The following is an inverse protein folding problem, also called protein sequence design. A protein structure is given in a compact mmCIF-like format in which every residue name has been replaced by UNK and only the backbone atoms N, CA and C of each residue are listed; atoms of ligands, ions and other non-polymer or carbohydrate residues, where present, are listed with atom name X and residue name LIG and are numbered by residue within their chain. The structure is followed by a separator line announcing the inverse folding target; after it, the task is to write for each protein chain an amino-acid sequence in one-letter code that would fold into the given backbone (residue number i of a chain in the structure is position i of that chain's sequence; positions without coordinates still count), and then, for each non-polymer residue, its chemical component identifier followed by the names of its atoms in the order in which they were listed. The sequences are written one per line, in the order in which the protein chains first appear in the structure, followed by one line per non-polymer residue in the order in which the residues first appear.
data_IF_210799992553
#
_entry.id   IF_210799992553
#
_cell.length_a   1.000
_cell.length_b   1.000
_cell.length_c   1.000
_cell.angle_alpha   90.00
_cell.angle_beta   90.00
_cell.angle_gamma   90.00
#
_symmetry.space_group_name_H-M   'P 1'
#
loop_
_entity.id
_entity.type
_entity.pdbx_description
1 polymer ?
#
# COMPACT_ATOMS: atom_id res chain seq x y z
N UNK A 1 -10.50 43.49 22.86
CA UNK A 1 -11.35 42.36 23.16
C UNK A 1 -12.13 41.95 22.70
N UNK A 2 -12.14 41.12 21.70
CA UNK A 2 -13.03 40.85 21.03
C UNK A 2 -13.75 39.27 21.76
N UNK A 3 -14.89 39.05 21.75
CA UNK A 3 -15.09 38.11 22.71
C UNK A 3 -16.02 37.20 21.39
N UNK A 4 -15.89 36.43 21.16
CA UNK A 4 -16.08 35.34 19.52
C UNK A 4 -17.16 34.31 20.75
N UNK A 5 -18.36 34.70 19.95
CA UNK A 5 -19.21 33.78 20.87
C UNK A 5 -19.70 32.49 19.75
N UNK A 6 -19.02 31.70 20.82
CA UNK A 6 -19.19 29.90 20.10
C UNK A 6 -20.75 29.41 20.66
N UNK A 7 -21.83 29.90 19.14
CA UNK A 7 -23.31 29.19 18.93
C UNK A 7 -22.81 28.24 19.18
N UNK A 8 -23.50 27.25 19.95
CA UNK A 8 -23.88 26.10 20.15
C UNK A 8 -25.05 25.48 19.18
N UNK A 9 -24.16 25.19 18.09
CA UNK A 9 -24.64 24.02 17.18
C UNK A 9 -25.00 22.90 17.68
N UNK A 10 -26.56 22.85 17.87
CA UNK A 10 -27.49 21.70 18.33
C UNK A 10 -27.34 20.86 17.05
N UNK A 11 -26.53 20.33 16.42
CA UNK A 11 -27.04 18.74 16.00
C UNK A 11 -28.04 18.42 15.41
N UNK A 12 -29.24 18.75 14.98
CA UNK A 12 -30.52 18.05 15.27
C UNK A 12 -30.25 16.54 14.72
N UNK A 13 -30.26 15.81 15.63
CA UNK A 13 -30.28 14.62 15.85
C UNK A 13 -31.46 13.68 14.28
N UNK A 14 -31.75 13.55 13.73
CA UNK A 14 -32.59 12.89 12.96
C UNK A 14 -32.62 10.87 13.34
N UNK A 15 -33.74 11.33 14.16
CA UNK A 15 -33.73 10.03 14.22
C UNK A 15 -33.79 8.45 13.52
N UNK A 16 -33.92 8.50 12.22
CA UNK A 16 -33.71 8.09 11.28
C UNK A 16 -32.28 7.44 10.97
N UNK A 17 -31.37 7.98 11.48
CA UNK A 17 -29.97 7.98 11.68
C UNK A 17 -28.96 6.52 12.43
N UNK A 18 -30.47 6.55 13.46
CA UNK A 18 -29.63 5.94 14.31
C UNK A 18 -30.02 4.21 13.94
N UNK A 19 -31.07 4.18 12.81
CA UNK A 19 -31.41 2.86 12.65
C UNK A 19 -29.75 1.95 11.63
N UNK A 20 -29.16 2.83 11.20
CA UNK A 20 -28.40 2.15 9.66
C UNK A 20 -26.82 2.35 10.36
N UNK A 21 -26.56 2.35 11.36
CA UNK A 21 -24.84 1.98 12.47
C UNK A 21 -25.30 0.59 12.64
N UNK A 22 -25.15 -0.30 11.93
CA UNK A 22 -24.38 -1.33 12.13
C UNK A 22 -23.11 -0.99 11.36
N UNK A 23 -22.32 -2.09 12.12
CA UNK A 23 -21.19 -2.58 12.53
C UNK A 23 -20.30 -3.13 11.12
N UNK A 24 -19.54 -1.87 10.68
CA UNK A 24 -19.53 -2.13 9.13
C UNK A 24 -17.74 -2.89 9.17
N UNK A 25 -17.56 -3.45 10.42
CA UNK A 25 -16.21 -3.72 10.27
C UNK A 25 -15.98 -5.47 9.43
N UNK A 26 -15.16 -5.38 8.55
CA UNK A 26 -14.77 -6.38 7.47
C UNK A 26 -13.40 -6.85 8.23
N UNK A 27 -13.13 -7.96 8.37
CA UNK A 27 -11.72 -8.78 8.32
C UNK A 27 -11.88 -9.44 7.07
N UNK A 28 -10.50 -9.24 6.04
CA UNK A 28 -10.34 -9.98 5.37
C UNK A 28 -8.81 -10.57 5.06
N UNK A 29 -8.71 -11.88 4.56
CA UNK A 29 -7.46 -12.33 4.24
C UNK A 29 -7.63 -12.95 2.63
N UNK A 30 -6.59 -11.80 2.18
CA UNK A 30 -6.02 -12.19 0.83
C UNK A 30 -4.57 -12.86 0.56
N UNK A 31 -4.59 -13.20 -1.27
CA UNK A 31 -3.30 -13.87 -1.54
C UNK A 31 -3.39 -12.95 -2.97
N UNK A 32 -2.05 -12.43 -3.15
CA UNK A 32 -1.61 -11.65 -4.22
C UNK A 32 -0.57 -12.22 -4.97
N UNK A 33 -0.28 -12.48 -6.03
CA UNK A 33 0.92 -13.14 -6.83
C UNK A 33 0.90 -12.73 -8.27
N UNK A 34 2.03 -12.45 -8.38
CA UNK A 34 2.65 -12.91 -10.19
C UNK A 34 3.88 -14.03 -10.25
N UNK A 35 4.52 -14.23 -10.98
CA UNK A 35 5.55 -15.23 -11.79
C UNK A 35 6.70 -15.13 -10.17
N UNK A 36 6.84 -14.14 -10.06
CA UNK A 36 7.92 -13.89 -8.86
C UNK A 36 8.03 -13.99 -8.20
N UNK A 37 6.89 -13.16 -7.53
CA UNK A 37 6.76 -13.09 -6.28
C UNK A 37 4.73 -13.13 -5.05
N UNK A 38 4.67 -13.59 -4.38
CA UNK A 38 3.54 -13.23 -3.92
C UNK A 38 3.21 -13.07 -2.39
N UNK A 39 2.22 -12.35 -2.09
CA UNK A 39 1.77 -11.32 -0.47
C UNK A 39 0.73 -12.03 -0.21
N UNK A 40 0.45 -12.34 1.13
CA UNK A 40 -0.12 -12.44 1.92
C UNK A 40 -0.65 -11.34 2.82
N UNK A 41 -1.97 -11.08 2.91
CA UNK A 41 -2.56 -10.00 3.60
C UNK A 41 -3.47 -10.10 4.54
N UNK A 42 -3.67 -9.88 5.95
CA UNK A 42 -4.44 -9.78 6.67
C UNK A 42 -4.90 -8.44 7.11
N UNK A 43 -6.13 -8.04 6.64
CA UNK A 43 -6.94 -6.84 6.99
C UNK A 43 -7.91 -6.36 8.47
N UNK A 44 -7.79 -5.61 8.78
CA UNK A 44 -9.39 -5.23 9.35
C UNK A 44 -9.61 -3.66 8.95
N UNK A 45 -10.73 -3.52 8.20
CA UNK A 45 -11.43 -2.13 7.73
C UNK A 45 -12.62 -2.35 8.79
N UNK A 46 -13.02 -0.50 9.19
CA UNK A 46 -13.92 -0.17 9.59
C UNK A 46 -14.83 0.81 7.95
N UNK A 47 -15.82 0.18 7.70
CA UNK A 47 -16.79 1.14 6.97
C UNK A 47 -17.21 2.44 7.15
N UNK A 48 -17.41 3.62 7.03
CA UNK A 48 -18.59 4.45 7.19
C UNK A 48 -19.46 5.06 5.99
N UNK A 49 -20.24 4.36 6.06
CA UNK A 49 -21.11 4.63 5.12
C UNK A 49 -21.83 6.44 4.49
N UNK A 50 -22.16 6.78 3.47
CA UNK A 50 -22.20 8.08 3.17
C UNK A 50 -23.01 8.20 1.64
N UNK A 51 -23.82 9.23 1.94
CA UNK A 51 -24.87 9.75 1.02
C UNK A 51 -26.20 9.34 1.89
N UNK A 52 -26.98 9.82 0.89
CA UNK A 52 -28.24 9.42 1.33
C UNK A 52 -28.71 7.85 0.91
N UNK A 53 -28.00 7.07 -0.27
CA UNK A 53 -28.25 5.44 -0.14
C UNK A 53 -27.23 4.66 0.30
N UNK A 54 -26.17 5.20 0.86
CA UNK A 54 -24.95 4.37 1.92
C UNK A 54 -24.31 3.46 0.57
N UNK A 55 -24.13 3.74 -0.42
CA UNK A 55 -24.09 2.88 -1.54
C UNK A 55 -22.48 2.98 -0.92
N UNK A 56 -22.18 4.62 -1.02
CA UNK A 56 -20.77 4.61 -1.30
C UNK A 56 -20.21 4.55 0.18
N UNK A 57 -18.91 4.21 0.23
CA UNK A 57 -18.34 4.09 1.78
C UNK A 57 -17.28 4.70 2.12
N UNK A 58 -16.63 4.98 2.76
CA UNK A 58 -14.91 5.26 2.84
C UNK A 58 -14.83 4.59 4.96
N UNK A 59 -13.56 4.18 4.48
CA UNK A 59 -13.03 3.57 5.28
C UNK A 59 -11.98 3.67 5.70
N UNK A 60 -11.28 3.12 6.90
CA UNK A 60 -10.08 2.74 7.79
C UNK A 60 -9.65 1.94 7.88
N UNK A 61 -7.98 1.07 8.27
CA UNK A 61 -7.83 -0.21 8.40
C UNK A 61 -6.95 -0.31 8.80
N UNK A 62 -6.47 -1.03 9.83
CA UNK A 62 -5.03 -2.04 9.78
C UNK A 62 -4.46 -3.00 8.91
N UNK A 63 -3.78 -2.91 8.01
CA UNK A 63 -3.35 -4.15 7.12
C UNK A 63 -1.75 -4.23 7.54
N UNK A 64 -1.39 -6.02 7.80
CA UNK A 64 -0.42 -7.00 7.64
C UNK A 64 -0.43 -7.29 6.74
N UNK A 65 1.10 -6.64 5.75
CA UNK A 65 1.18 -7.73 4.56
C UNK A 65 2.79 -8.24 5.12
N UNK A 66 3.04 -10.17 4.33
CA UNK A 66 4.43 -10.54 4.15
C UNK A 66 4.27 -10.84 2.87
N UNK A 67 5.50 -10.34 2.33
CA UNK A 67 5.37 -10.81 0.87
C UNK A 67 6.94 -11.14 1.02
N UNK A 68 6.93 -12.19 -0.22
CA UNK A 68 7.89 -13.22 -0.45
C UNK A 68 8.07 -13.46 -1.79
N UNK A 69 9.37 -13.35 -2.24
CA UNK A 69 9.88 -12.63 -3.89
C UNK A 69 11.22 -13.38 -4.06
N UNK A 70 11.50 -13.58 -5.26
CA UNK A 70 12.76 -14.67 -5.63
C UNK A 70 12.78 -13.86 -7.10
N UNK A 71 14.28 -14.00 -6.98
CA UNK A 71 15.10 -12.93 -8.24
C UNK A 71 14.32 -11.78 -8.44
N UNK A 72 14.44 -11.19 -7.55
CA UNK A 72 13.77 -9.37 -7.79
C UNK A 72 14.83 -8.57 -8.44
N UNK A 73 14.56 -7.50 -9.05
CA UNK A 73 14.69 -6.47 -9.62
C UNK A 73 14.57 -5.14 -8.58
N UNK A 74 15.45 -4.10 -7.70
CA UNK A 74 15.12 -3.76 -7.45
C UNK A 74 15.61 -2.43 -7.38
N UNK A 75 14.97 -1.19 -8.41
CA UNK A 75 15.38 -0.16 -9.19
C UNK A 75 15.75 1.49 -7.68
N UNK A 76 16.64 1.78 -8.48
CA UNK A 76 16.57 3.20 -7.40
C UNK A 76 15.07 3.94 -7.19
N UNK A 77 15.09 4.52 -5.69
CA UNK A 77 13.45 4.64 -5.28
C UNK A 77 13.50 6.46 -5.10
N UNK A 78 14.82 7.19 -4.81
CA UNK A 78 14.28 8.38 -5.05
C UNK A 78 13.43 9.44 -6.15
N UNK A 79 12.51 9.84 -6.10
CA UNK A 79 12.32 10.14 -7.25
C UNK A 79 13.11 11.87 -7.48
N UNK A 80 13.79 11.97 -6.64
CA UNK A 80 15.00 13.33 -6.88
C UNK A 80 15.84 13.01 -7.25
N UNK A 81 16.43 11.67 -7.54
CA UNK A 81 17.16 11.09 -8.20
C UNK A 81 16.95 10.43 -9.54
N UNK A 82 16.12 9.80 -9.95
CA UNK A 82 15.05 9.46 -10.83
C UNK A 82 14.46 10.26 -12.06
N UNK A 83 14.30 11.15 -11.21
CA UNK A 83 13.51 12.53 -11.83
C UNK A 83 13.89 14.07 -12.05
N UNK A 84 14.60 14.16 -10.87
CA UNK A 84 15.30 16.02 -10.35
C UNK A 84 14.04 16.57 -10.00
N UNK A 85 13.08 15.58 -9.54
CA UNK A 85 11.58 16.21 -9.25
C UNK A 85 11.45 15.75 -7.90
N UNK A 86 10.91 17.41 -6.95
CA UNK A 86 10.19 16.71 -5.97
C UNK A 86 8.66 17.11 -5.95
N UNK A 87 7.52 16.20 -4.70
CA UNK A 87 6.43 16.82 -4.62
C UNK A 87 5.92 16.20 -5.82
N UNK A 88 4.60 17.12 -6.28
CA UNK A 88 3.28 16.47 -6.73
C UNK A 88 4.13 16.54 -8.66
N UNK A 89 4.90 16.92 -8.93
CA UNK A 89 5.53 17.74 -10.00
C UNK A 89 5.79 16.35 -10.70
N UNK A 90 6.54 15.23 -10.18
CA UNK A 90 6.99 13.85 -10.25
C UNK A 90 6.35 12.99 -10.91
N UNK A 91 4.35 13.14 -11.14
CA UNK A 91 3.44 12.45 -11.73
C UNK A 91 3.78 12.61 -13.33
N UNK A 92 4.43 14.51 -13.93
CA UNK A 92 4.17 14.66 -15.04
C UNK A 92 5.83 14.73 -15.56
N UNK A 93 6.85 14.04 -14.42
CA UNK A 93 8.17 14.45 -14.97
C UNK A 93 8.74 12.74 -16.00
N UNK A 94 9.82 13.40 -17.25
CA UNK A 94 10.30 12.30 -17.56
C UNK A 94 10.95 11.26 -16.08
N UNK A 95 11.99 10.00 -16.20
CA UNK A 95 12.44 9.11 -15.52
C UNK A 95 14.00 9.49 -16.36
N UNK A 96 14.86 10.15 -15.70
CA UNK A 96 16.46 9.81 -16.17
C UNK A 96 17.04 8.15 -16.10
N UNK A 97 16.81 7.69 -16.85
CA UNK A 97 17.24 6.34 -16.87
C UNK A 97 18.68 5.80 -16.74
N UNK A 98 19.24 6.95 -16.94
CA UNK A 98 21.38 6.88 -16.97
C UNK A 98 21.25 7.45 -15.20
N UNK A 99 19.65 7.30 -14.06
CA UNK A 99 20.26 7.81 -12.82
C UNK A 99 19.45 6.34 -12.27
N UNK A 100 19.67 5.51 -13.02
CA UNK A 100 18.14 4.36 -12.47
C UNK A 100 19.33 3.03 -12.04
N UNK A 101 19.89 2.98 -11.02
CA UNK A 101 20.99 1.61 -11.04
C UNK A 101 20.06 0.48 -10.44
N UNK A 102 20.16 -0.48 -10.35
CA UNK A 102 19.28 -1.80 -9.85
C UNK A 102 20.14 -2.42 -8.54
N UNK A 103 19.57 -2.86 -8.02
CA UNK A 103 19.65 -3.53 -6.92
C UNK A 103 19.30 -5.18 -6.82
N UNK A 104 20.19 -6.28 -7.19
CA UNK A 104 19.53 -7.28 -7.71
C UNK A 104 19.37 -8.47 -6.55
N UNK A 105 18.31 -8.91 -5.94
CA UNK A 105 18.11 -9.66 -4.67
C UNK A 105 17.64 -11.09 -5.67
N UNK A 106 18.13 -12.06 -4.91
CA UNK A 106 17.77 -13.54 -5.11
C UNK A 106 16.71 -13.89 -4.25
N UNK A 107 16.65 -13.62 -3.28
CA UNK A 107 15.48 -14.17 -2.67
C UNK A 107 15.06 -12.72 -1.30
N UNK A 108 13.77 -11.88 -1.47
CA UNK A 108 13.22 -10.95 -0.64
C UNK A 108 12.21 -11.48 0.22
N UNK A 109 12.27 -11.24 1.47
CA UNK A 109 11.03 -11.51 2.37
C UNK A 109 10.97 -9.73 3.66
N UNK A 110 9.75 -9.71 3.56
CA UNK A 110 9.27 -8.57 3.64
C UNK A 110 8.24 -8.20 4.40
N UNK A 111 8.11 -8.17 5.85
CA UNK A 111 6.47 -8.03 6.59
C UNK A 111 6.05 -6.27 6.75
N UNK A 112 4.92 -6.12 6.77
CA UNK A 112 4.27 -4.88 6.58
C UNK A 112 3.27 -4.83 7.73
N UNK A 113 3.46 -3.02 8.48
CA UNK A 113 2.17 -3.33 9.10
C UNK A 113 1.31 -1.85 8.30
N UNK A 114 0.47 -1.41 8.19
CA UNK A 114 0.27 0.13 7.22
C UNK A 114 -1.18 0.27 7.95
N UNK A 115 -1.63 1.43 8.10
CA UNK A 115 -2.71 1.39 8.13
C UNK A 115 -3.07 2.17 6.77
N UNK A 116 -4.46 1.62 6.38
CA UNK A 116 -5.11 1.98 5.37
C UNK A 116 -6.46 3.07 5.13
N UNK A 117 -6.78 3.52 3.88
CA UNK A 117 -7.27 4.11 3.48
C UNK A 117 -8.15 3.26 2.37
N UNK A 118 -9.89 3.29 3.26
CA UNK A 118 -10.69 2.22 1.56
C UNK A 118 -11.76 2.91 1.48
N UNK A 119 -12.17 2.85 -0.06
CA UNK A 119 -13.49 3.39 -0.11
C UNK A 119 -13.84 2.12 -1.01
N UNK A 120 -15.32 2.04 -1.33
CA UNK A 120 -16.01 0.81 -1.95
C UNK A 120 -17.97 1.48 -2.53
N UNK A 121 -17.88 0.76 -3.19
CA UNK A 121 -19.20 1.30 -3.34
C UNK A 121 -20.16 -0.41 -3.67
N UNK A 122 -21.33 0.16 -2.97
CA UNK A 122 -22.44 -1.47 -2.87
C UNK A 122 -23.25 -1.69 -3.67
N UNK A 123 -23.19 -2.42 -5.09
CA UNK A 123 -24.33 -3.01 -6.31
C UNK A 123 -25.33 -3.94 -5.56
N UNK A 124 -25.89 -3.63 -5.74
CA UNK A 124 -27.18 -4.74 -5.10
C UNK A 124 -26.80 -5.24 -4.49
N UNK A 125 -26.84 -5.06 -3.45
CA UNK A 125 -26.81 -5.34 -1.51
C UNK A 125 -25.51 -6.42 -1.57
N UNK A 126 -25.50 -7.07 -2.65
CA UNK A 126 -24.54 -8.31 -2.79
C UNK A 126 -23.08 -8.07 -3.59
N UNK A 127 -22.92 -7.56 -4.33
CA UNK A 127 -21.44 -6.73 -5.25
C UNK A 127 -21.29 -5.67 -4.66
N UNK A 128 -19.42 -5.41 -3.96
CA UNK A 128 -19.20 -4.61 -3.46
C UNK A 128 -18.30 -4.00 -4.91
N UNK A 129 -17.73 -2.76 -5.24
CA UNK A 129 -16.11 -2.48 -6.02
C UNK A 129 -15.58 -1.47 -4.99
N UNK A 130 -14.22 -2.01 -4.85
CA UNK A 130 -13.53 -1.32 -3.97
C UNK A 130 -12.29 -1.00 -3.98
N UNK A 131 -11.76 0.04 -3.52
CA UNK A 131 -10.04 0.40 -3.62
C UNK A 131 -9.53 0.94 -2.18
N UNK A 132 -8.24 0.06 -2.08
CA UNK A 132 -7.84 0.66 -0.69
C UNK A 132 -6.13 1.10 -1.21
N UNK A 133 -6.05 1.35 -0.36
CA UNK A 133 -4.26 1.96 -0.14
C UNK A 133 -3.99 2.03 1.05
N UNK A 134 -2.65 1.50 1.55
CA UNK A 134 -1.81 1.80 2.63
C UNK A 134 -1.26 3.46 2.83
N UNK A 135 -1.45 3.57 3.72
CA UNK A 135 -1.23 5.58 3.88
C UNK A 135 0.39 5.82 4.72
N UNK A 136 0.22 4.91 5.74
CA UNK A 136 1.50 5.25 6.71
C UNK A 136 1.94 3.88 7.68
N UNK A 137 3.07 3.85 8.07
CA UNK A 137 3.36 2.17 9.15
C UNK A 137 4.39 2.27 9.24
N UNK A 138 5.00 0.58 9.04
CA UNK A 138 6.20 -0.09 9.11
C UNK A 138 6.41 -0.79 8.78
N UNK A 139 7.48 -1.66 8.25
CA UNK A 139 7.80 -2.15 7.48
C UNK A 139 9.35 -3.08 7.96
N UNK A 140 9.59 -4.47 8.63
CA UNK A 140 10.44 -5.13 8.93
C UNK A 140 10.48 -6.57 8.46
N UNK A 141 11.88 -7.10 8.89
CA UNK A 141 12.22 -8.58 8.00
C UNK A 141 13.67 -8.76 8.03
N UNK A 142 14.12 -9.70 7.62
CA UNK A 142 15.65 -9.71 7.34
C UNK A 142 16.39 -8.89 6.68
N UNK A 143 17.58 -9.00 7.04
CA UNK A 143 18.78 -8.39 6.39
C UNK A 143 18.76 -9.55 4.90
N UNK A 144 19.20 -8.87 3.78
CA UNK A 144 19.61 -9.68 3.02
C UNK A 144 21.21 -9.18 2.29
N UNK A 145 21.70 -9.83 1.33
CA UNK A 145 22.35 -9.45 0.57
C UNK A 145 22.33 -9.42 -1.15
N UNK A 146 22.17 -8.20 -1.64
CA UNK A 146 21.99 -8.25 -3.57
C UNK A 146 22.95 -7.50 -4.07
N UNK A 147 23.30 -7.91 -5.01
CA UNK A 147 24.07 -7.38 -5.78
C UNK A 147 23.90 -6.39 -6.77
N UNK A 148 24.66 -5.20 -7.01
CA UNK A 148 24.56 -3.79 -7.32
C UNK A 148 25.06 -3.71 -8.71
N UNK A 149 24.05 -3.36 -9.33
CA UNK A 149 24.11 -3.25 -10.84
C UNK A 149 24.01 -1.24 -11.81
N UNK A 150 25.28 -1.02 -11.56
CA UNK A 150 25.51 0.32 -12.24
C UNK A 150 24.72 0.44 -13.75
N UNK A 151 23.79 1.17 -13.97
CA UNK A 151 23.45 1.47 -15.55
C UNK A 151 24.75 1.99 -16.23
N UNK A 152 25.59 2.28 -15.94
CA UNK A 152 26.71 3.34 -16.83
C UNK A 152 27.78 2.47 -16.89
N UNK A 153 28.09 1.45 -16.05
CA UNK A 153 29.05 0.73 -15.92
C UNK A 153 30.48 0.99 -15.56
N UNK A 154 31.03 2.30 -14.95
CA UNK A 154 32.25 2.85 -14.70
C UNK A 154 31.99 3.43 -13.49
N UNK A 155 31.38 2.74 -12.59
CA UNK A 155 31.49 2.47 -10.75
C UNK A 155 32.44 1.88 -10.45
N UNK A 156 33.60 1.87 -9.85
CA UNK A 156 34.16 0.80 -8.84
C UNK A 156 33.27 -0.45 -7.87
N UNK A 157 32.09 -0.40 -7.73
CA UNK A 157 31.03 -0.91 -7.10
C UNK A 157 30.13 -1.70 -7.61
N UNK A 158 29.94 -1.63 -9.09
CA UNK A 158 29.53 -2.90 -9.69
C UNK A 158 29.84 -4.35 -9.56
N UNK A 159 28.83 -5.01 -9.73
CA UNK A 159 28.80 -6.27 -9.46
C UNK A 159 29.07 -6.70 -8.09
N UNK A 160 29.09 -5.50 -7.03
CA UNK A 160 29.35 -5.78 -5.34
C UNK A 160 28.27 -5.87 -5.02
N UNK A 161 28.52 -7.00 -3.72
CA UNK A 161 27.37 -7.25 -2.55
C UNK A 161 26.96 -6.56 -1.60
N UNK A 162 25.89 -6.24 -1.68
CA UNK A 162 25.36 -5.00 -0.56
C UNK A 162 24.37 -5.56 0.44
N UNK A 163 24.41 -5.56 1.44
CA UNK A 163 23.61 -5.43 2.71
C UNK A 163 22.60 -4.66 2.58
N UNK A 164 21.12 -5.04 2.88
CA UNK A 164 20.15 -4.12 2.72
C UNK A 164 18.69 -5.00 3.72
N UNK A 165 18.49 -3.84 4.34
CA UNK A 165 16.99 -4.05 5.51
C UNK A 165 15.85 -3.70 4.76
N UNK A 166 14.98 -4.13 5.12
CA UNK A 166 13.52 -3.20 4.66
C UNK A 166 13.19 -1.98 5.37
N UNK A 167 13.33 -0.88 4.16
CA UNK A 167 13.03 0.37 4.68
C UNK A 167 12.39 0.02 5.79
N UNK A 168 12.42 0.84 6.92
CA UNK A 168 11.29 0.83 8.59
C UNK A 168 10.48 1.83 8.29
N UNK A 169 10.05 2.73 7.74
CA UNK A 169 9.45 2.97 7.71
C UNK A 169 8.33 3.10 5.90
N UNK A 170 6.82 3.25 6.09
CA UNK A 170 6.50 3.44 5.35
C UNK A 170 5.54 4.75 5.48
N UNK A 171 5.36 5.40 4.24
CA UNK A 171 4.42 6.98 4.12
C UNK A 171 4.40 7.01 3.01
N UNK A 172 2.48 7.03 2.36
CA UNK A 172 2.34 7.03 1.11
C UNK A 172 2.34 9.13 0.71
N UNK A 173 3.04 9.38 -0.34
CA UNK A 173 3.47 10.31 -0.51
C UNK A 173 2.53 10.50 -2.21
N UNK A 174 3.20 11.58 -2.64
CA UNK A 174 3.16 11.97 -3.99
C UNK A 174 4.08 11.10 -4.66
N UNK A 175 3.30 9.59 -5.97
CA UNK A 175 4.27 9.26 -7.58
C UNK A 175 5.90 8.13 -6.22
N UNK A 176 6.74 8.55 -6.53
CA UNK A 176 7.71 7.70 -6.38
C UNK A 176 8.77 8.58 -5.48
N UNK A 177 7.64 9.91 -4.35
CA UNK A 177 8.19 9.85 -3.51
C UNK A 177 7.94 9.32 -1.98
N UNK A 178 6.94 8.07 -2.09
CA UNK A 178 6.47 7.14 -1.17
C UNK A 178 7.68 6.74 -0.81
N UNK A 179 7.64 6.12 0.27
CA UNK A 179 8.52 5.89 1.42
C UNK A 179 7.95 4.11 1.54
N UNK A 180 9.46 3.43 1.98
CA UNK A 180 8.70 2.07 2.30
C UNK A 180 7.51 1.18 1.57
N UNK A 181 7.06 0.22 1.77
CA UNK A 181 6.71 -1.04 1.21
C UNK A 181 5.46 -0.50 1.77
N UNK A 182 4.35 -0.89 0.67
CA UNK A 182 2.76 0.01 0.55
C UNK A 182 2.12 -0.81 -0.43
N UNK A 183 0.83 -1.23 -0.45
CA UNK A 183 -0.48 -2.40 -0.87
C UNK A 183 -0.95 -1.10 -1.44
N UNK A 184 -1.74 -1.44 -2.92
CA UNK A 184 -2.73 -1.06 -3.18
C UNK A 184 -3.61 -1.67 -3.80
N UNK A 185 -4.50 -2.28 -3.17
CA UNK A 185 -5.49 -3.06 -4.18
C UNK A 185 -6.75 -2.32 -4.71
N UNK A 186 -7.43 -2.93 -6.00
CA UNK A 186 -8.46 -2.97 -7.02
C UNK A 186 -9.45 -3.92 -6.98
N UNK A 187 -10.59 -4.35 -5.77
CA UNK A 187 -11.22 -5.38 -6.12
C UNK A 187 -12.92 -5.57 -6.60
N UNK A 188 -13.53 -6.62 -6.90
CA UNK A 188 -14.92 -6.76 -6.63
C UNK A 188 -14.91 -8.17 -5.92
N UNK A 189 -15.97 -7.52 -4.76
CA UNK A 189 -16.26 -8.30 -3.71
C UNK A 189 -17.68 -8.86 -3.72
N UNK A 190 -18.08 -10.39 -3.67
CA UNK A 190 -19.17 -10.95 -3.64
C UNK A 190 -19.68 -11.45 -2.57
N UNK A 191 -20.67 -11.34 -1.96
CA UNK A 191 -21.29 -11.69 -0.33
C UNK A 191 -22.16 -13.01 -0.56
N UNK A 192 -22.17 -14.12 -0.90
CA UNK A 192 -22.73 -15.46 -0.42
C UNK A 192 -24.14 -15.27 0.90
N UNK A 193 -23.64 -14.73 1.91
CA UNK A 193 -24.59 -14.13 2.83
C UNK A 193 -24.29 -13.13 3.13
N UNK A 194 -25.01 -12.73 5.16
CA UNK A 194 -24.70 -11.80 5.58
C UNK A 194 -23.09 -11.38 6.24
N UNK A 195 -22.19 -12.73 6.32
CA UNK A 195 -20.89 -12.66 7.20
C UNK A 195 -19.77 -13.14 6.30
N UNK A 196 -20.12 -13.61 5.08
CA UNK A 196 -18.98 -14.46 4.17
C UNK A 196 -18.92 -13.85 2.63
N UNK A 197 -18.18 -13.72 2.17
CA UNK A 197 -17.70 -12.61 1.19
C UNK A 197 -16.50 -13.42 -0.09
N UNK A 198 -16.19 -13.75 -1.01
CA UNK A 198 -15.10 -13.53 -1.81
C UNK A 198 -14.25 -12.40 -1.93
N UNK A 199 -13.60 -12.09 -2.91
CA UNK A 199 -12.92 -11.30 -2.82
C UNK A 199 -12.20 -11.57 -4.02
N UNK A 200 -12.22 -10.84 -5.19
CA UNK A 200 -11.16 -10.92 -6.38
C UNK A 200 -10.67 -9.66 -7.06
N UNK A 201 -9.41 -9.30 -7.73
CA UNK A 201 -9.07 -8.40 -8.05
C UNK A 201 -7.46 -8.01 -8.66
N UNK A 202 -6.84 -7.36 -8.25
CA UNK A 202 -5.42 -6.92 -8.75
C UNK A 202 -5.02 -6.11 -7.47
N UNK A 203 -3.73 -6.45 -7.18
CA UNK A 203 -2.95 -5.40 -5.70
C UNK A 203 -1.56 -5.29 -6.54
N UNK A 204 -1.42 -4.03 -6.39
CA UNK A 204 -0.20 -2.95 -6.79
C UNK A 204 1.04 -3.05 -5.45
N UNK A 205 1.99 -3.61 -5.31
CA UNK A 205 2.68 -3.82 -4.19
C UNK A 205 3.77 -3.06 -4.62
N UNK A 206 4.31 -2.44 -4.06
CA UNK A 206 5.70 -1.50 -3.27
C UNK A 206 6.45 -2.51 -2.14
N UNK A 207 7.58 -3.10 -2.57
CA UNK A 207 9.07 -3.41 -1.47
C UNK A 207 10.16 -2.18 -1.46
N UNK A 208 10.43 -1.83 -0.44
CA UNK A 208 12.02 -1.15 -0.83
C UNK A 208 12.64 -2.06 0.24
N UNK A 209 13.90 -1.34 0.25
CA UNK A 209 15.01 -2.15 1.09
C UNK A 209 16.13 -0.79 0.83
N UNK A 210 16.33 -0.50 2.25
CA UNK A 210 18.05 0.52 2.17
C UNK A 210 19.14 -0.90 2.87
N UNK A 211 20.17 -0.15 1.26
CA UNK A 211 21.40 -0.54 1.39
C UNK A 211 22.15 0.39 2.69
N UNK A 212 23.08 -0.79 3.35
CA UNK A 212 23.98 -0.03 4.60
C UNK A 212 24.93 0.54 4.10
N UNK A 213 25.24 0.94 2.90
CA UNK A 213 26.13 1.70 2.28
C UNK A 213 25.19 3.24 1.02
N UNK A 214 25.34 3.96 0.91
CA UNK A 214 24.91 4.75 -0.07
C UNK A 214 26.23 4.73 -1.03
N UNK A 215 25.28 4.40 -2.45
CA UNK A 215 25.92 4.02 -3.74
C UNK A 215 26.02 5.14 -4.46
N UNK A 216 25.62 5.03 -5.99
CA UNK A 216 26.29 6.22 -6.55
C UNK A 216 24.75 6.94 -6.60
N UNK A 217 25.21 8.43 -6.62
CA UNK A 217 24.04 9.43 -6.52
C UNK A 217 24.03 9.67 -5.29
N UNK A 218 24.59 9.41 -4.13
CA UNK A 218 24.18 9.23 -2.55
C UNK A 218 22.85 8.44 -1.96
N UNK A 219 22.41 7.42 -3.33
CA UNK A 219 21.20 6.50 -2.74
C UNK A 219 21.81 5.34 -1.99
N UNK A 220 20.72 5.20 -1.36
CA UNK A 220 20.66 3.78 -0.24
C UNK A 220 19.08 2.98 -0.24
N UNK A 221 18.14 3.63 -1.19
CA UNK A 221 16.86 3.23 -1.26
C UNK A 221 16.47 2.90 -2.46
N UNK A 222 15.87 1.18 -2.56
CA UNK A 222 15.99 0.44 -3.86
C UNK A 222 14.29 0.05 -3.53
N UNK A 223 13.87 0.18 -4.66
CA UNK A 223 12.22 -0.32 -4.58
C UNK A 223 11.84 -1.02 -5.79
N UNK A 224 11.32 -2.31 -5.50
CA UNK A 224 10.40 -3.47 -6.99
C UNK A 224 9.03 -2.45 -6.76
N UNK A 225 8.52 -2.52 -8.01
CA UNK A 225 6.98 -2.24 -8.09
C UNK A 225 6.62 -3.50 -9.08
N UNK A 226 5.22 -3.74 -8.07
CA UNK A 226 4.55 -4.78 -8.37
C UNK A 226 3.30 -5.22 -8.60
N UNK A 227 2.56 -5.56 -9.94
CA UNK A 227 1.15 -6.17 -10.26
C UNK A 227 1.24 -7.72 -9.68
N UNK A 228 -0.03 -7.63 -9.52
CA UNK A 228 -0.11 -9.09 -9.20
C UNK A 228 -1.66 -9.20 -9.16
N UNK A 229 -2.03 -9.95 -9.91
CA UNK A 229 -3.41 -11.11 -9.34
C UNK A 229 -3.84 -10.95 -8.06
N UNK A 230 -4.89 -11.15 -7.33
CA UNK A 230 -5.51 -11.24 -6.28
C UNK A 230 -7.00 -11.70 -5.77
N UNK A 231 -7.09 -12.93 -5.04
CA UNK A 231 -8.10 -13.53 -4.13
C UNK A 231 -8.21 -13.45 -2.35
N UNK A 232 -9.83 -13.45 -2.18
CA UNK A 232 -9.14 -13.58 -0.82
C UNK A 232 -10.78 -13.73 -0.48
N UNK A 233 -10.61 -13.61 0.56
CA UNK A 233 -12.11 -13.82 2.01
C UNK A 233 -12.44 -13.04 2.54
N UNK A 234 -13.64 -12.35 3.11
CA UNK A 234 -14.13 -11.49 3.53
C UNK A 234 -15.11 -12.15 4.81
N UNK A 235 -14.70 -11.23 6.36
CA UNK A 235 -15.70 -11.90 6.95
C UNK A 235 -16.41 -10.73 7.76
N UNK A 236 -17.16 -10.72 7.99
CA UNK A 236 -18.06 -9.53 8.77
C UNK A 236 -18.83 -9.98 9.87
N UNK A 237 -18.46 -10.11 11.14
CA UNK A 237 -18.81 -10.77 12.42
C UNK A 237 -20.17 -10.08 12.93
N UNK A 238 -20.15 -9.26 12.91
CA UNK A 238 -21.19 -8.13 12.96
C UNK A 238 -22.65 -7.83 12.48
N UNK A 239 -22.69 -8.29 11.40
CA UNK A 239 -23.95 -8.64 10.36
C UNK A 239 -24.93 -9.45 10.17
N UNK A 240 -25.75 -9.28 11.00
CA UNK A 240 -26.59 -10.06 11.43
C UNK A 240 -27.91 -10.33 10.83
#
# INVERSE_FOLDING_TARGET
MFVFALGNIKAQENPEFKKGFKYNNNFDLSLAANSDQFVGALSRVHFIPTGKKQKFKIGYGLRFNSQFGSKLNFVTAPAIITSKQKGPQVLFSETFNENVDTLFVSQSQVNSLNASINLQYTFKNKLDVGFNIDAVGFSFGKEISGTYIDNQSSVLLNGSQQLAKPTSINALLVSDNDIGSLNSELYVRYWFNKKWAIKAGASFYFTEYTTTNKLRLDNNRWRNKSLMGMIGVTFNPFNE
#
